data_IF_524491372952
#
_entry.id   IF_524491372952
#
_cell.length_a   1.000
_cell.length_b   1.000
_cell.length_c   1.000
_cell.angle_alpha   90.00
_cell.angle_beta   90.00
_cell.angle_gamma   90.00
#
_symmetry.space_group_name_H-M   'P 1'
#
loop_
_entity.id
_entity.type
_entity.pdbx_description
1 polymer ?
#
# COMPACT_ATOMS: atom_id res chain seq x y z
N UNK A 1 -3.76 7.59 29.58
CA UNK A 1 -4.31 8.42 29.78
C UNK A 1 -5.66 8.17 29.11
N UNK A 2 -6.35 8.58 29.64
CA UNK A 2 -8.25 8.11 28.97
C UNK A 2 -8.10 9.07 27.55
N UNK A 3 -8.75 8.67 26.74
CA UNK A 3 -8.95 9.56 25.43
C UNK A 3 -10.43 10.12 25.33
N UNK A 4 -10.46 11.44 25.33
CA UNK A 4 -11.98 12.14 25.07
C UNK A 4 -12.63 11.25 24.30
N UNK A 5 -14.16 10.84 24.47
CA UNK A 5 -15.01 10.69 23.65
C UNK A 5 -15.30 11.47 22.22
N UNK A 6 -14.61 12.76 21.90
CA UNK A 6 -14.62 13.05 20.76
C UNK A 6 -13.17 13.35 20.08
N UNK A 7 -12.06 13.45 21.02
CA UNK A 7 -11.19 12.52 20.43
C UNK A 7 -10.66 11.76 19.76
N UNK A 8 -11.88 10.59 20.29
CA UNK A 8 -11.71 9.07 19.64
C UNK A 8 -12.40 9.24 18.65
N UNK A 9 -13.38 9.98 18.41
CA UNK A 9 -14.34 10.08 17.37
C UNK A 9 -13.61 10.24 15.98
N UNK A 10 -12.46 11.94 16.10
CA UNK A 10 -11.75 12.25 15.16
C UNK A 10 -10.43 11.06 14.73
N UNK A 11 -9.71 10.41 15.69
CA UNK A 11 -9.30 9.15 15.55
C UNK A 11 -9.66 8.51 14.79
N UNK A 12 -11.12 7.88 14.95
CA UNK A 12 -11.93 6.31 14.37
C UNK A 12 -11.82 7.22 12.86
N UNK A 13 -12.64 8.96 12.89
CA UNK A 13 -12.55 9.43 11.36
C UNK A 13 -10.82 9.52 10.21
N UNK A 14 -10.06 9.23 11.26
CA UNK A 14 -8.45 9.63 10.24
C UNK A 14 -8.29 8.21 10.05
N UNK A 15 -8.40 7.37 10.93
CA UNK A 15 -7.88 6.25 10.76
C UNK A 15 -8.68 5.58 9.66
N UNK A 16 -9.84 5.61 9.57
CA UNK A 16 -10.55 5.10 8.19
C UNK A 16 -10.28 5.60 6.79
N UNK A 17 -9.96 7.20 6.77
CA UNK A 17 -9.67 7.40 5.55
C UNK A 17 -8.50 7.40 5.24
N UNK A 18 -7.52 7.21 6.39
CA UNK A 18 -6.00 6.45 6.17
C UNK A 18 -5.62 5.36 5.54
N UNK A 19 -6.53 4.29 5.72
CA UNK A 19 -7.32 2.82 5.39
C UNK A 19 -7.28 2.30 4.41
N UNK A 20 -7.98 3.70 3.31
CA UNK A 20 -8.31 3.68 2.47
C UNK A 20 -7.29 4.21 1.23
N UNK A 21 -6.17 4.93 1.92
CA UNK A 21 -5.30 5.68 1.02
C UNK A 21 -4.79 4.65 -0.06
N UNK A 22 -4.03 3.19 0.11
CA UNK A 22 -3.85 2.27 -0.14
C UNK A 22 -4.42 1.61 -1.37
N UNK A 23 -5.90 1.18 -0.86
CA UNK A 23 -7.25 0.97 -1.76
C UNK A 23 -7.42 1.57 -2.90
N UNK A 24 -7.58 3.39 -2.54
CA UNK A 24 -8.01 3.99 -3.84
C UNK A 24 -6.50 3.78 -4.64
N UNK A 25 -5.51 4.29 -4.31
CA UNK A 25 -4.37 4.28 -5.11
C UNK A 25 -3.83 3.33 -5.88
N UNK A 26 -4.40 1.94 -5.07
CA UNK A 26 -3.86 0.35 -6.12
C UNK A 26 -5.37 0.61 -7.17
N UNK A 27 -6.26 0.88 -6.74
CA UNK A 27 -7.45 1.32 -7.43
C UNK A 27 -7.63 2.10 -8.73
N UNK A 28 -7.12 3.21 -8.76
CA UNK A 28 -7.05 4.42 -9.58
C UNK A 28 -5.62 4.36 -10.70
N UNK A 29 -4.36 3.52 -10.02
CA UNK A 29 -3.66 3.03 -10.97
C UNK A 29 -4.49 1.70 -11.70
N UNK A 30 -5.09 0.79 -11.22
CA UNK A 30 -5.32 -0.03 -11.94
C UNK A 30 -6.38 0.23 -12.94
N UNK A 31 -7.26 1.29 -12.99
CA UNK A 31 -8.00 2.11 -13.90
C UNK A 31 -7.57 2.79 -14.89
N UNK A 32 -6.40 3.53 -14.62
CA UNK A 32 -5.86 4.23 -15.49
C UNK A 32 -5.63 3.21 -16.57
N UNK A 33 -4.97 2.08 -16.09
CA UNK A 33 -4.55 0.80 -16.90
C UNK A 33 -5.65 -0.14 -18.03
N UNK A 34 -6.35 -0.22 -17.30
CA UNK A 34 -7.68 -1.87 -17.48
C UNK A 34 -9.21 -0.93 -17.37
N UNK A 35 -9.32 0.55 -17.21
CA UNK A 35 -10.45 1.26 -17.25
C UNK A 35 -10.82 0.98 -15.87
N UNK A 36 -12.67 1.18 -15.87
CA UNK A 36 -13.48 1.05 -14.68
C UNK A 36 -13.37 -0.37 -14.27
N UNK A 37 -13.64 -1.30 -14.99
CA UNK A 37 -13.76 -2.51 -14.42
C UNK A 37 -11.80 -3.11 -13.82
N UNK A 38 -11.05 -2.49 -14.07
CA UNK A 38 -10.12 -2.77 -13.13
C UNK A 38 -9.91 -1.61 -11.46
N UNK A 39 -10.80 -1.61 -11.81
CA UNK A 39 -10.91 -0.13 -10.00
C UNK A 39 -11.14 -1.24 -9.12
N UNK A 40 -12.25 -2.18 -8.90
CA UNK A 40 -12.90 -3.43 -8.24
C UNK A 40 -11.80 -3.50 -7.69
N UNK A 41 -10.62 -4.85 -9.41
CA UNK A 41 -9.78 -5.28 -8.43
C UNK A 41 -9.02 -4.63 -7.70
N UNK A 42 -7.96 -3.24 -8.17
CA UNK A 42 -7.40 -2.40 -7.70
C UNK A 42 -7.69 -2.23 -5.98
N UNK A 43 -8.93 -1.72 -5.92
CA UNK A 43 -9.36 -2.16 -4.36
C UNK A 43 -9.09 -2.62 -3.47
N UNK A 44 -9.66 -4.38 -4.20
CA UNK A 44 -9.03 -5.46 -3.17
C UNK A 44 -7.65 -5.94 -2.83
N UNK A 45 -7.41 -5.48 -4.09
CA UNK A 45 -5.52 -5.63 -3.81
C UNK A 45 -4.61 -4.46 -3.15
N UNK A 46 -5.21 -3.61 -3.01
CA UNK A 46 -4.99 -2.60 -2.51
C UNK A 46 -5.23 -2.52 -0.97
N UNK A 47 -6.34 -3.38 -0.56
CA UNK A 47 -7.04 -3.93 0.72
C UNK A 47 -6.17 -4.89 1.40
N UNK A 48 -5.58 -5.68 0.77
CA UNK A 48 -4.96 -6.79 0.80
C UNK A 48 -3.39 -6.47 1.11
N UNK A 49 -2.88 -5.93 0.55
CA UNK A 49 -1.44 -5.32 0.52
C UNK A 49 -1.74 -4.30 1.77
N UNK A 50 -2.14 -3.46 2.33
CA UNK A 50 -3.04 -2.80 3.53
C UNK A 50 -2.77 -3.53 4.72
N UNK A 51 -3.61 -5.12 4.59
CA UNK A 51 -3.63 -5.71 5.94
C UNK A 51 -2.67 -6.44 5.77
N UNK A 52 -1.52 -6.77 4.94
CA UNK A 52 -0.44 -7.75 4.92
C UNK A 52 1.25 -6.79 5.18
N UNK A 53 1.93 -7.67 4.83
CA UNK A 53 3.31 -7.24 5.24
C UNK A 53 4.50 -6.23 3.81
N UNK A 54 3.09 -6.15 2.82
CA UNK A 54 3.81 -5.54 1.71
C UNK A 54 3.29 -4.17 1.51
N UNK A 55 2.46 -3.64 2.46
CA UNK A 55 1.96 -2.32 2.53
C UNK A 55 1.73 -1.19 1.42
N UNK A 56 2.38 -0.15 1.11
CA UNK A 56 2.70 0.45 -0.20
C UNK A 56 3.16 0.24 -1.06
N UNK A 57 4.34 -0.26 -0.97
CA UNK A 57 4.89 -1.29 -2.01
C UNK A 57 4.19 -2.36 -3.06
N UNK A 58 3.12 -3.34 -2.01
CA UNK A 58 1.93 -4.12 -2.51
C UNK A 58 1.16 -3.48 -3.12
N UNK A 59 0.66 -2.40 -2.57
CA UNK A 59 -0.45 -1.53 -3.48
C UNK A 59 -0.10 -0.61 -4.39
N UNK A 60 0.94 -0.43 -4.70
CA UNK A 60 1.46 -0.20 -6.05
C UNK A 60 1.56 -1.34 -7.22
N UNK A 61 2.12 -2.36 -6.75
CA UNK A 61 2.22 -3.54 -7.55
C UNK A 61 0.50 -4.23 -7.67
N UNK A 62 -0.09 -4.15 -6.95
CA UNK A 62 -1.19 -4.54 -6.82
C UNK A 62 -2.31 -4.14 -8.39
N UNK A 63 -1.86 -2.16 -8.23
CA UNK A 63 -2.72 -1.40 -9.17
C UNK A 63 -2.16 -2.04 -10.64
N UNK A 64 -0.87 -2.01 -10.53
CA UNK A 64 -0.35 -2.55 -11.73
C UNK A 64 -0.99 -3.83 -12.49
N UNK A 65 -1.33 -4.73 -11.57
CA UNK A 65 -1.39 -6.07 -11.59
C UNK A 65 -2.94 -5.90 -11.84
N UNK A 66 -3.78 -5.27 -11.47
CA UNK A 66 -5.12 -5.57 -11.56
C UNK A 66 -5.16 -4.21 -12.83
N UNK A 67 -4.89 -3.66 -13.52
CA UNK A 67 -5.16 -3.09 -14.94
C UNK A 67 -4.28 -4.17 -15.87
N UNK A 68 -3.17 -4.59 -15.85
CA UNK A 68 -2.68 -5.63 -16.72
C UNK A 68 -4.37 -6.87 -16.97
N UNK A 69 -4.25 -7.66 -15.45
CA UNK A 69 -5.26 -8.65 -15.17
C UNK A 69 -7.02 -8.29 -16.03
N UNK A 70 -7.26 -7.36 -15.96
CA UNK A 70 -8.11 -6.75 -16.75
C UNK A 70 -7.91 -6.88 -18.27
N UNK A 71 -7.01 -6.43 -18.72
CA UNK A 71 -6.67 -6.26 -20.22
C UNK A 71 -6.20 -7.61 -20.74
N UNK A 72 -6.19 -8.42 -19.58
CA UNK A 72 -5.69 -10.39 -20.07
C UNK A 72 -7.11 -11.13 -20.05
N UNK A 73 -7.87 -10.74 -18.86
CA UNK A 73 -9.27 -11.24 -19.44
C UNK A 73 -10.10 -10.44 -20.59
N UNK A 74 -10.16 -9.16 -20.66
CA UNK A 74 -10.54 -8.92 -21.62
C UNK A 74 -10.35 -9.44 -23.20
N UNK A 75 -9.13 -9.91 -23.47
CA UNK A 75 -8.91 -10.76 -24.52
C UNK A 75 -9.12 -12.19 -24.76
N UNK A 76 -9.38 -12.57 -23.48
CA UNK A 76 -9.79 -14.23 -23.37
C UNK A 76 -11.40 -13.92 -23.41
N UNK A 77 -12.01 -12.97 -23.00
CA UNK A 77 -13.63 -12.76 -23.05
C UNK A 77 -14.01 -12.06 -24.46
N UNK A 78 -13.20 -11.87 -25.26
CA UNK A 78 -13.66 -11.31 -26.56
C UNK A 78 -13.55 -12.36 -27.74
N UNK A 79 -12.88 -13.61 -26.86
CA UNK A 79 -12.94 -14.87 -27.83
C UNK A 79 -14.21 -16.01 -27.30
N UNK A 80 -15.13 -15.52 -26.69
CA UNK A 80 -15.86 -16.07 -26.15
C UNK A 80 -17.22 -15.76 -26.88
N UNK A 81 -18.70 -16.96 -26.97
CA UNK A 81 -19.58 -16.62 -27.90
C UNK A 81 -20.27 -14.97 -27.07
N UNK A 82 -20.89 -14.47 -28.54
CA UNK A 82 -21.68 -13.03 -27.67
C UNK A 82 -22.66 -12.92 -26.55
N UNK A 83 -23.17 -14.25 -26.35
CA UNK A 83 -23.95 -14.82 -25.06
C UNK A 83 -23.32 -14.64 -23.69
N UNK A 84 -22.00 -14.98 -23.50
CA UNK A 84 -21.12 -14.99 -22.69
C UNK A 84 -20.55 -13.68 -22.92
N UNK A 85 -19.66 -12.88 -23.94
CA UNK A 85 -19.16 -11.84 -23.82
C UNK A 85 -20.11 -10.60 -22.48
N UNK A 86 -21.62 -10.86 -23.23
CA UNK A 86 -22.31 -9.39 -22.39
C UNK A 86 -22.16 -9.60 -20.78
N UNK A 87 -21.81 -11.12 -20.68
CA UNK A 87 -22.09 -11.40 -18.93
C UNK A 87 -20.24 -10.62 -18.47
N UNK A 88 -19.65 -10.57 -19.18
CA UNK A 88 -17.90 -10.49 -19.20
C UNK A 88 -17.81 -9.66 -17.74
N UNK A 89 -18.53 -8.30 -18.20
CA UNK A 89 -18.45 -6.98 -17.58
C UNK A 89 -19.07 -7.45 -15.77
N UNK A 90 -20.11 -8.01 -15.86
CA UNK A 90 -21.14 -7.88 -14.91
C UNK A 90 -20.40 -8.67 -13.99
N UNK A 91 -19.69 -9.68 -14.23
CA UNK A 91 -19.53 -11.29 -13.73
C UNK A 91 -18.18 -12.20 -13.80
N UNK A 92 -17.98 -12.55 -15.28
CA UNK A 92 -16.66 -12.68 -14.81
C UNK A 92 -14.96 -12.01 -14.71
N UNK A 93 -15.29 -10.37 -14.82
CA UNK A 93 -14.44 -9.20 -14.42
C UNK A 93 -14.19 -9.30 -12.63
N UNK A 94 -15.01 -9.14 -12.30
CA UNK A 94 -15.75 -8.96 -11.15
C UNK A 94 -14.96 -9.98 -10.12
N UNK A 95 -16.08 -11.78 -10.64
CA UNK A 95 -15.51 -12.66 -9.62
C UNK A 95 -14.23 -13.05 -10.07
N UNK A 96 -14.22 -13.73 -11.73
CA UNK A 96 -12.77 -14.15 -11.79
C UNK A 96 -11.74 -13.36 -11.40
N UNK A 97 -11.66 -11.82 -12.04
CA UNK A 97 -11.02 -11.14 -11.71
C UNK A 97 -10.45 -11.09 -10.15
N UNK A 98 -11.60 -11.01 -9.25
CA UNK A 98 -11.02 -10.77 -7.96
C UNK A 98 -10.65 -12.45 -6.89
N UNK A 99 -10.60 -13.13 -7.69
CA UNK A 99 -10.62 -14.36 -7.44
C UNK A 99 -8.74 -14.31 -7.67
N UNK A 100 -8.56 -14.33 -9.01
CA UNK A 100 -7.04 -14.25 -9.55
C UNK A 100 -6.15 -13.17 -8.90
N UNK A 101 -6.57 -12.00 -8.87
CA UNK A 101 -6.17 -10.78 -7.93
C UNK A 101 -5.92 -11.01 -6.73
N UNK A 102 -6.63 -12.14 -5.66
CA UNK A 102 -6.53 -12.57 -4.14
C UNK A 102 -5.56 -13.20 -4.19
N UNK A 103 -5.33 -14.46 -5.40
CA UNK A 103 -4.34 -15.57 -5.48
C UNK A 103 -3.25 -14.37 -5.80
N UNK A 104 -2.92 -13.81 -6.27
CA UNK A 104 -1.63 -13.18 -7.22
C UNK A 104 -1.18 -12.54 -6.18
N UNK A 105 -1.87 -11.77 -5.05
CA UNK A 105 -1.55 -10.85 -3.71
C UNK A 105 -1.08 -11.85 -2.76
N UNK A 106 -1.26 -12.98 -2.52
CA UNK A 106 -0.92 -14.29 -1.49
C UNK A 106 0.10 -14.52 -1.77
N UNK A 107 0.24 -15.28 -3.02
CA UNK A 107 1.27 -16.22 -3.24
C UNK A 107 2.69 -15.14 -3.89
N UNK A 108 2.54 -13.93 -4.40
CA UNK A 108 3.20 -13.68 -5.23
C UNK A 108 3.56 -11.94 -5.04
N UNK A 109 2.82 -11.45 -4.57
CA UNK A 109 3.05 -10.06 -4.00
C UNK A 109 3.68 -9.79 -2.70
N UNK A 110 2.71 -10.42 -1.99
CA UNK A 110 3.18 -10.43 -0.44
C UNK A 110 4.67 -11.25 0.16
N UNK A 111 4.51 -11.93 -0.88
CA UNK A 111 6.01 -13.08 -0.38
C UNK A 111 7.64 -11.99 -0.83
N UNK A 112 7.13 -11.40 -1.93
CA UNK A 112 8.56 -10.33 -2.52
C UNK A 112 8.35 -8.88 -2.07
N UNK A 113 6.92 -8.61 -2.19
CA UNK A 113 7.35 -7.33 -1.79
C UNK A 113 6.97 -6.82 -0.25
N UNK A 114 6.32 -7.98 0.85
CA UNK A 114 6.23 -7.63 2.13
C UNK A 114 7.76 -8.51 2.47
N UNK A 115 8.32 -9.19 1.41
CA UNK A 115 9.93 -9.05 1.89
C UNK A 115 11.26 -8.41 2.13
N UNK A 116 10.87 -7.43 1.04
CA UNK A 116 11.67 -5.83 0.61
C UNK A 116 11.18 -5.08 1.82
N UNK A 117 9.85 -4.99 2.13
CA UNK A 117 9.57 -4.10 3.10
C UNK A 117 9.96 -4.77 4.73
N UNK A 118 10.08 -5.75 4.84
CA UNK A 118 10.69 -6.43 6.02
C UNK A 118 11.95 -6.02 5.96
N UNK A 119 12.83 -6.21 5.09
CA UNK A 119 14.37 -6.47 4.80
C UNK A 119 14.66 -4.97 5.48
N UNK A 120 13.92 -3.82 4.78
CA UNK A 120 14.01 -2.45 5.15
C UNK A 120 13.99 -1.97 6.53
N UNK A 121 12.73 -2.51 6.88
CA UNK A 121 12.73 -2.54 8.15
C UNK A 121 13.48 -3.63 9.54
N UNK A 122 14.25 -3.95 9.35
CA UNK A 122 14.88 -4.93 9.64
C UNK A 122 16.27 -3.99 9.52
N UNK A 123 16.51 -3.58 8.50
CA UNK A 123 17.83 -2.40 8.37
C UNK A 123 18.01 -1.58 9.31
N UNK A 124 16.96 -0.93 9.25
CA UNK A 124 16.43 0.62 10.10
C UNK A 124 16.32 0.46 11.17
N UNK A 125 15.87 -0.83 11.50
CA UNK A 125 16.18 -1.42 13.25
C UNK A 125 17.31 -1.90 13.70
N UNK A 126 18.30 -2.15 12.61
CA UNK A 126 19.39 -2.86 12.89
C UNK A 126 20.97 -1.61 13.35
N UNK A 127 20.35 -0.35 12.65
CA UNK A 127 21.30 1.24 12.89
C UNK A 127 21.47 1.33 14.56
N UNK A 128 20.24 0.62 15.53
CA UNK A 128 20.74 0.69 16.72
C UNK A 128 20.96 2.52 17.46
N UNK A 129 20.92 2.60 18.38
CA UNK A 129 21.98 3.72 19.38
C UNK A 129 23.04 4.30 18.62
N UNK A 130 23.54 3.30 18.34
CA UNK A 130 25.30 3.61 18.03
C UNK A 130 25.50 4.52 17.07
N UNK A 131 24.60 4.81 15.85
CA UNK A 131 24.55 5.32 14.65
C UNK A 131 23.57 6.48 14.30
N UNK A 132 22.78 7.38 15.53
CA UNK A 132 21.62 7.94 16.06
C UNK A 132 21.30 9.39 14.56
N UNK A 133 22.71 9.85 14.83
CA UNK A 133 22.77 10.57 13.07
C UNK A 133 23.09 10.33 12.45
N UNK A 134 23.24 9.37 11.57
CA UNK A 134 23.28 8.72 10.78
C UNK A 134 22.07 8.19 10.24
N UNK A 135 21.08 7.26 11.03
CA UNK A 135 19.70 6.86 11.06
C UNK A 135 19.03 8.07 11.13
N UNK A 136 19.06 9.27 11.43
CA UNK A 136 18.28 10.51 11.37
C UNK A 136 18.35 10.92 9.55
N UNK A 137 19.89 10.88 9.20
CA UNK A 137 20.18 11.33 8.01
C UNK A 137 19.23 10.58 6.71
N UNK A 138 19.68 9.30 7.32
CA UNK A 138 18.56 7.91 6.35
C UNK A 138 17.23 8.69 6.50
N UNK A 139 16.68 8.75 7.39
CA UNK A 139 15.52 8.65 7.70
C UNK A 139 14.87 9.91 7.24
N UNK A 140 15.52 11.54 7.84
CA UNK A 140 15.36 12.32 7.35
C UNK A 140 15.29 12.78 5.49
N UNK A 141 16.50 11.99 4.97
CA UNK A 141 16.68 11.77 3.15
C UNK A 141 15.36 11.16 2.90
N UNK A 142 15.40 9.60 3.29
CA UNK A 142 13.65 8.96 2.95
C UNK A 142 12.55 9.91 2.65
N UNK A 143 12.34 10.41 3.62
CA UNK A 143 11.19 11.71 3.89
C UNK A 143 10.73 12.82 2.19
N UNK A 144 12.32 12.77 2.05
CA UNK A 144 12.58 14.27 1.39
C UNK A 144 12.41 13.50 -0.30
N UNK A 145 13.11 12.61 -0.07
CA UNK A 145 13.10 11.98 -1.41
C UNK A 145 11.84 11.44 -2.47
N UNK A 146 10.72 11.03 -1.29
CA UNK A 146 9.72 10.84 -2.96
C UNK A 146 8.26 11.10 -1.63
N UNK A 147 7.58 12.23 -1.88
CA UNK A 147 6.95 13.24 -1.13
C UNK A 147 5.38 11.85 -0.86
N UNK A 148 5.29 11.14 -0.10
CA UNK A 148 4.15 10.22 -0.21
C UNK A 148 4.22 9.12 -0.42
N UNK A 149 5.64 8.43 -1.35
CA UNK A 149 6.10 7.77 -1.61
C UNK A 149 6.64 6.62 -1.22
N UNK A 150 7.16 5.16 -1.86
CA UNK A 150 7.58 4.05 -0.70
C UNK A 150 8.36 4.24 0.54
N UNK A 151 9.68 5.12 0.25
CA UNK A 151 10.74 5.31 0.85
C UNK A 151 9.81 6.15 2.19
N UNK A 152 9.32 7.78 2.20
CA UNK A 152 8.45 8.39 3.06
C UNK A 152 7.79 7.41 3.92
N UNK A 153 6.71 6.55 3.02
CA UNK A 153 5.77 5.64 3.94
C UNK A 153 6.74 4.79 4.64
N UNK A 154 7.92 3.88 4.42
CA UNK A 154 8.76 3.54 5.60
C UNK A 154 8.75 3.87 6.28
N UNK A 155 10.15 5.16 6.41
CA UNK A 155 10.02 6.29 7.13
C UNK A 155 9.35 6.73 8.06
N UNK A 156 8.22 6.94 7.68
CA UNK A 156 7.05 7.11 8.52
C UNK A 156 6.64 6.28 9.48
N UNK A 157 6.10 4.74 8.55
CA UNK A 157 6.14 3.93 9.86
C UNK A 157 6.84 2.94 10.74
N UNK A 158 8.11 3.26 10.20
CA UNK A 158 9.70 3.12 11.22
C UNK A 158 9.18 4.02 12.27
N UNK A 159 8.87 5.40 12.33
CA UNK A 159 9.31 6.40 13.14
C UNK A 159 8.13 6.30 14.26
N UNK A 160 7.02 5.99 13.96
CA UNK A 160 5.67 5.46 14.61
C UNK A 160 6.04 4.32 15.38
N UNK A 161 6.37 3.12 14.73
CA UNK A 161 6.78 1.96 15.73
C UNK A 161 7.68 2.48 16.79
N UNK A 162 8.93 3.99 16.17
CA UNK A 162 9.29 4.08 17.52
C UNK A 162 9.08 4.74 18.97
N UNK A 163 7.81 5.50 18.32
CA UNK A 163 7.32 5.88 19.51
C UNK A 163 6.95 5.16 20.01
N UNK A 164 6.24 3.87 19.68
CA UNK A 164 5.81 2.70 20.91
C UNK A 164 6.73 2.04 21.96
N UNK A 165 8.11 2.18 21.03
CA UNK A 165 8.99 1.51 22.09
C UNK A 165 9.86 2.92 22.42
N UNK A 166 9.56 3.80 22.56
CA UNK A 166 9.57 5.12 23.56
C UNK A 166 10.94 6.19 23.04
N UNK A 167 11.70 5.51 22.16
CA UNK A 167 12.53 6.27 20.89
C UNK A 167 11.76 7.85 20.48
N UNK A 168 11.72 8.89 21.26
CA UNK A 168 10.70 9.97 20.13
C UNK A 168 11.69 10.47 18.91
N UNK A 169 13.11 10.72 19.65
CA UNK A 169 14.15 11.21 18.72
C UNK A 169 14.23 10.78 17.55
N UNK A 170 13.69 9.68 16.90
CA UNK A 170 13.95 8.84 15.37
C UNK A 170 12.32 9.59 14.70
N UNK A 171 11.24 9.47 15.80
CA UNK A 171 10.27 10.49 15.15
C UNK A 171 10.44 11.65 14.65
N UNK A 172 11.25 12.64 15.40
CA UNK A 172 11.84 13.80 15.76
C UNK A 172 12.28 14.02 14.28
N UNK A 173 13.54 12.93 13.84
CA UNK A 173 14.24 13.08 12.69
C UNK A 173 13.25 13.12 12.00
N UNK A 174 12.22 11.69 11.34
CA UNK A 174 11.22 11.92 10.28
C UNK A 174 10.93 12.95 9.82
N UNK A 175 9.54 13.53 10.90
CA UNK A 175 8.91 14.79 11.10
C UNK A 175 9.95 15.75 10.36
N UNK A 176 11.39 15.90 11.01
CA UNK A 176 11.67 17.44 10.50
C UNK A 176 12.74 17.05 8.99
N UNK A 177 12.80 15.78 8.46
CA UNK A 177 13.13 15.63 7.13
C UNK A 177 11.95 15.27 6.54
N UNK A 178 10.70 15.43 6.54
CA UNK A 178 9.24 16.03 6.02
C UNK A 178 8.94 17.46 5.70
N UNK A 179 9.17 18.22 6.52
CA UNK A 179 9.05 19.50 6.52
C UNK A 179 10.24 20.54 6.09
N UNK A 180 11.02 19.99 6.09
CA UNK A 180 12.49 20.99 5.63
C UNK A 180 12.62 20.32 3.77
N UNK A 181 12.24 21.41 2.92
CA UNK A 181 12.49 21.44 1.43
C UNK A 181 13.82 21.15 1.04
#
# INVERSE_FOLDING_TARGET
>A
GTITPVAAMFKNIGGVSFGLMLPVLAGFIGMAIGDIPALALGFVGGMLAANGKSGFLGALAAGFLAGYLILGLRKICDKLPGAIEKLAPVLIYPVVGILIMGLAMNFVVEPIMGGINTALNNFLSGMGDSSRIVLGLILGGMMAIDMGGPFNKAAYVFGTAAITAGNYDIMAAVMIGGMTP
#
